data_IF_842421480909
#
_entry.id   IF_842421480909
#
_cell.length_a   1.000
_cell.length_b   1.000
_cell.length_c   1.000
_cell.angle_alpha   90.00
_cell.angle_beta   90.00
_cell.angle_gamma   90.00
#
_symmetry.space_group_name_H-M   'P 1'
#
loop_
_entity.id
_entity.type
_entity.pdbx_description
1 polymer ?
#
# COMPACT_ATOMS: atom_id res chain seq x y z
N UNK A 1 13.65 -3.31 -8.28
CA UNK A 1 12.78 -2.82 -7.21
C UNK A 1 13.39 -1.98 -6.13
N UNK A 2 12.91 -0.58 -6.50
CA UNK A 2 13.43 0.21 -5.63
C UNK A 2 12.78 0.04 -4.14
N UNK A 3 13.50 0.76 -3.03
CA UNK A 3 13.13 1.20 -1.64
C UNK A 3 12.99 2.32 -1.11
N UNK A 4 12.26 2.59 -0.82
CA UNK A 4 11.73 3.64 0.58
C UNK A 4 12.31 3.59 1.71
N UNK A 5 12.71 4.63 2.06
CA UNK A 5 13.28 4.96 3.68
C UNK A 5 12.48 5.77 4.35
N UNK A 6 12.04 4.73 5.14
CA UNK A 6 10.77 5.71 6.28
C UNK A 6 10.88 5.12 7.73
N UNK A 7 11.40 6.47 8.95
CA UNK A 7 11.64 6.26 10.13
C UNK A 7 12.61 4.95 10.53
N UNK A 8 13.69 4.77 9.00
CA UNK A 8 14.82 3.67 9.22
C UNK A 8 14.38 2.43 8.49
N UNK A 9 13.30 2.25 8.29
CA UNK A 9 12.53 0.91 7.57
C UNK A 9 12.78 1.31 5.81
N UNK A 10 13.23 -0.06 5.43
CA UNK A 10 13.04 -0.17 4.28
C UNK A 10 12.04 -0.73 3.95
N UNK A 11 11.23 -0.10 2.47
CA UNK A 11 9.75 -0.01 1.89
C UNK A 11 10.12 -0.13 0.71
N UNK A 12 9.78 -1.52 0.21
CA UNK A 12 9.58 -1.64 -1.52
C UNK A 12 8.38 -0.44 -1.81
N UNK A 13 8.79 0.44 -3.04
CA UNK A 13 8.07 1.06 -3.77
C UNK A 13 6.96 0.68 -4.33
N UNK A 14 6.90 0.11 -4.93
CA UNK A 14 5.75 -0.88 -5.62
C UNK A 14 5.30 -2.58 -5.03
N UNK A 15 4.46 -2.16 -4.60
CA UNK A 15 3.66 -3.64 -3.96
C UNK A 15 2.67 -4.07 -4.81
N UNK A 16 1.94 -5.23 -4.49
CA UNK A 16 0.70 -5.95 -4.95
C UNK A 16 -0.19 -5.60 -4.03
N UNK A 17 -1.44 -5.07 -4.35
CA UNK A 17 -3.01 -4.62 -3.78
C UNK A 17 -4.09 -6.27 -4.04
N UNK A 18 -4.40 -6.47 -3.15
CA UNK A 18 -5.23 -7.94 -3.28
C UNK A 18 -6.69 -7.78 -3.36
N UNK A 19 -7.09 -5.93 -3.19
CA UNK A 19 -8.73 -6.06 -3.03
C UNK A 19 -8.96 -6.90 -4.50
N UNK A 20 -10.04 -7.35 -4.43
CA UNK A 20 -11.37 -8.38 -4.86
C UNK A 20 -10.45 -9.84 -5.41
N UNK A 21 -9.33 -9.97 -4.87
CA UNK A 21 -8.77 -11.30 -5.13
C UNK A 21 -9.16 -12.26 -4.51
N UNK A 22 -9.74 -13.15 -4.99
CA UNK A 22 -10.24 -14.19 -4.34
C UNK A 22 -10.34 -15.73 -4.71
N UNK A 23 -9.91 -16.88 -3.88
CA UNK A 23 -9.44 -18.57 -4.31
C UNK A 23 -8.36 -18.93 -4.84
N UNK A 24 -8.38 -19.57 -5.63
CA UNK A 24 -7.02 -20.02 -6.70
C UNK A 24 -6.62 -18.26 -7.25
N UNK A 25 -7.07 -17.28 -7.86
CA UNK A 25 -6.61 -16.27 -8.45
C UNK A 25 -6.21 -15.10 -7.54
N UNK A 26 -6.14 -15.55 -6.07
CA UNK A 26 -5.54 -14.36 -5.29
C UNK A 26 -4.65 -15.50 -4.87
N UNK A 27 -4.83 -16.77 -4.62
CA UNK A 27 -3.03 -17.75 -4.31
C UNK A 27 -2.14 -17.48 -5.33
N UNK A 28 -2.58 -17.73 -7.10
CA UNK A 28 -1.88 -17.51 -7.58
C UNK A 28 -0.84 -16.22 -7.98
N UNK A 29 -1.62 -15.20 -8.05
CA UNK A 29 -1.47 -13.36 -7.69
C UNK A 29 -0.45 -13.64 -7.11
N UNK A 30 -0.68 -13.40 -5.93
CA UNK A 30 0.48 -13.44 -4.68
C UNK A 30 1.85 -14.15 -5.05
N UNK A 31 1.70 -15.91 -5.36
CA UNK A 31 2.75 -16.66 -5.30
C UNK A 31 3.66 -16.18 -7.04
N UNK A 32 2.62 -15.56 -8.06
CA UNK A 32 3.62 -15.42 -9.10
C UNK A 32 4.08 -14.13 -9.14
N UNK A 33 3.47 -13.04 -8.06
CA UNK A 33 3.95 -11.85 -8.07
C UNK A 33 5.27 -11.29 -7.30
N UNK A 34 5.77 -12.28 -6.18
CA UNK A 34 6.81 -12.54 -5.63
C UNK A 34 7.78 -13.43 -6.06
N UNK A 35 7.22 -14.39 -6.99
CA UNK A 35 8.24 -14.77 -7.72
C UNK A 35 9.01 -14.34 -8.74
N UNK A 36 8.16 -13.42 -9.08
CA UNK A 36 8.92 -12.22 -10.43
C UNK A 36 9.43 -10.87 -9.46
N UNK A 37 9.72 -11.04 -8.03
CA UNK A 37 10.49 -10.15 -7.45
C UNK A 37 10.09 -9.09 -7.15
N UNK A 38 8.31 -9.28 -6.82
CA UNK A 38 7.81 -8.09 -5.74
C UNK A 38 7.88 -8.93 -4.09
N UNK A 39 7.95 -7.55 -3.79
CA UNK A 39 8.69 -7.78 -2.32
C UNK A 39 7.38 -6.96 -0.98
N UNK A 40 6.70 -6.36 -1.75
CA UNK A 40 5.58 -5.81 -0.93
C UNK A 40 3.98 -6.48 -1.17
N UNK A 41 3.21 -7.14 0.00
CA UNK A 41 1.76 -7.13 -0.89
C UNK A 41 0.68 -6.64 0.48
N UNK A 42 -0.16 -5.84 0.07
CA UNK A 42 -1.20 -5.48 0.35
C UNK A 42 -2.23 -5.93 0.69
N UNK A 43 -3.27 -6.60 1.44
CA UNK A 43 -4.48 -7.04 2.13
C UNK A 43 -4.78 -6.09 3.02
N UNK A 44 -6.33 -6.96 3.40
CA UNK A 44 -7.72 -6.32 4.72
C UNK A 44 -8.13 -7.66 4.78
N UNK A 45 -8.13 -7.36 6.67
CA UNK A 45 -9.46 -8.27 7.10
C UNK A 45 -10.71 -8.29 6.35
N UNK A 46 -11.18 -7.22 5.98
CA UNK A 46 -12.80 -6.48 4.51
C UNK A 46 -12.49 -7.60 3.16
N UNK A 47 -11.36 -7.64 3.00
CA UNK A 47 -11.20 -8.19 1.50
C UNK A 47 -11.52 -9.86 1.89
N UNK A 48 -11.64 -10.49 3.10
CA UNK A 48 -12.00 -11.81 3.45
C UNK A 48 -10.90 -12.76 2.58
N UNK A 49 -9.58 -12.51 2.15
CA UNK A 49 -8.80 -12.93 1.32
C UNK A 49 -7.76 -13.69 2.43
N UNK A 50 -7.31 -12.97 3.08
CA UNK A 50 -5.94 -13.63 3.81
C UNK A 50 -4.98 -14.68 4.00
N UNK A 51 -6.29 -15.87 3.94
CA UNK A 51 -6.09 -16.80 3.61
C UNK A 51 -5.34 -17.53 2.61
N UNK A 52 -5.62 -17.12 1.94
CA UNK A 52 -5.26 -17.01 0.13
C UNK A 52 -3.86 -16.88 -0.40
N UNK A 53 -3.98 -14.93 0.29
CA UNK A 53 -2.53 -14.62 0.44
C UNK A 53 -1.39 -15.37 1.34
N UNK A 54 -1.77 -15.75 2.39
CA UNK A 54 -0.57 -16.55 3.46
C UNK A 54 -0.71 -17.42 2.64
N UNK A 55 -1.44 -18.24 1.89
CA UNK A 55 -0.82 -19.56 1.12
C UNK A 55 -0.23 -19.29 -0.74
N UNK A 56 -0.68 -18.14 -0.72
CA UNK A 56 0.13 -17.49 -2.15
C UNK A 56 1.98 -17.44 -1.72
N UNK A 57 1.94 -16.66 -0.48
CA UNK A 57 3.42 -16.56 -0.09
C UNK A 57 4.11 -17.59 0.00
N UNK A 58 3.38 -18.60 1.22
CA UNK A 58 4.03 -19.78 1.19
C UNK A 58 4.56 -20.59 -0.33
N UNK A 59 3.55 -20.64 -1.03
CA UNK A 59 3.58 -21.46 -2.61
C UNK A 59 4.73 -20.97 -3.65
N UNK A 60 5.17 -19.11 -3.14
CA UNK A 60 6.12 -19.01 -3.61
C UNK A 60 7.76 -19.24 -3.38
N UNK A 61 7.70 -19.85 -1.96
CA UNK A 61 8.96 -20.09 -1.61
C UNK A 61 9.94 -18.93 -1.01
N UNK A 62 9.30 -17.70 -0.96
CA UNK A 62 10.33 -16.27 -0.32
C UNK A 62 10.19 -16.44 1.34
N UNK A 63 11.47 -15.72 1.44
CA UNK A 63 11.24 -15.93 2.55
C UNK A 63 10.61 -14.81 3.58
N UNK A 64 9.76 -15.03 4.67
CA UNK A 64 9.28 -13.74 5.46
C UNK A 64 9.22 -12.49 5.83
N UNK A 65 11.01 -12.48 6.00
CA UNK A 65 11.53 -11.59 6.35
C UNK A 65 11.77 -10.93 5.03
N UNK A 66 11.89 -11.10 3.86
CA UNK A 66 12.12 -10.80 2.58
C UNK A 66 10.39 -10.25 1.99
N UNK A 67 9.63 -10.41 2.22
CA UNK A 67 8.10 -9.72 2.20
C UNK A 67 7.28 -8.71 3.29
N UNK A 68 7.39 -7.69 2.73
CA UNK A 68 6.65 -6.02 3.24
C UNK A 68 5.25 -6.25 3.28
N UNK A 69 4.67 -6.95 4.63
CA UNK A 69 3.16 -7.44 4.50
C UNK A 69 2.39 -6.69 5.56
N UNK A 70 1.33 -5.85 4.55
CA UNK A 70 0.60 -4.67 4.70
C UNK A 70 -1.07 -5.72 5.30
N UNK A 71 -1.61 -5.57 6.69
CA UNK A 71 -3.06 -6.03 6.70
C UNK A 71 -3.94 -4.80 7.53
N UNK A 72 -5.06 -4.75 7.55
CA UNK A 72 -6.13 -3.67 7.77
C UNK A 72 -6.98 -3.91 8.71
N UNK A 73 -7.39 -3.57 10.28
CA UNK A 73 -8.54 -3.81 10.71
C UNK A 73 -9.41 -2.57 10.75
N UNK A 74 -10.89 -3.38 10.13
CA UNK A 74 -12.00 -2.59 10.16
C UNK A 74 -12.47 -2.01 10.96
N UNK A 75 -13.26 -0.49 10.82
CA UNK A 75 -14.01 -0.21 11.95
C UNK A 75 -14.88 -0.52 12.66
N UNK A 76 -15.69 -1.77 12.37
CA UNK A 76 -16.69 -2.19 13.48
C UNK A 76 -15.85 -3.33 14.17
N UNK A 77 -14.56 -3.09 13.88
CA UNK A 77 -13.24 -3.84 15.14
C UNK A 77 -12.44 -3.31 15.75
N UNK A 78 -12.94 -1.95 15.91
CA UNK A 78 -11.53 -0.60 16.60
C UNK A 78 -11.31 -0.97 17.98
N UNK A 79 -12.60 -1.06 18.88
CA UNK A 79 -12.46 -2.02 20.32
C UNK A 79 -11.31 -2.48 20.92
N UNK A 80 -10.50 -1.94 21.73
CA UNK A 80 -9.44 -2.74 22.28
C UNK A 80 -8.84 -4.27 22.08
N UNK A 81 -10.34 -4.69 22.94
CA UNK A 81 -9.71 -6.08 22.48
C UNK A 81 -10.03 -6.78 21.59
N UNK A 82 -10.95 -6.13 20.38
CA UNK A 82 -10.92 -6.38 19.20
C UNK A 82 -10.20 -6.46 18.10
N UNK A 83 -9.25 -5.02 18.30
CA UNK A 83 -8.21 -4.98 17.73
C UNK A 83 -7.17 -6.27 17.79
N UNK A 84 -6.84 -6.38 19.11
CA UNK A 84 -5.85 -7.99 19.72
C UNK A 84 -6.19 -8.83 18.85
N UNK A 85 -7.63 -9.14 18.85
CA UNK A 85 -8.71 -10.53 18.88
C UNK A 85 -8.83 -10.75 17.13
N UNK A 86 -8.91 -9.93 16.50
CA UNK A 86 -8.57 -9.76 15.33
C UNK A 86 -7.43 -9.56 14.90
N UNK A 87 -6.66 -9.09 14.85
CA UNK A 87 -4.94 -8.89 14.31
C UNK A 87 -4.35 -10.91 14.56
N UNK A 88 -5.06 -11.29 15.56
CA UNK A 88 -4.29 -12.64 16.09
C UNK A 88 -4.86 -13.96 15.23
N UNK A 89 -6.38 -13.36 14.78
CA UNK A 89 -7.07 -14.28 13.56
C UNK A 89 -6.48 -14.21 12.06
N UNK A 90 -5.95 -13.10 12.05
CA UNK A 90 -5.49 -12.38 10.72
C UNK A 90 -3.90 -12.94 10.30
N UNK A 91 -3.09 -12.83 11.38
CA UNK A 91 -2.09 -13.35 11.78
C UNK A 91 -2.27 -15.39 11.50
N UNK A 92 -2.44 -15.89 11.90
CA UNK A 92 -3.49 -16.94 11.71
C UNK A 92 -3.53 -17.63 10.15
N UNK A 93 -4.36 -16.89 9.63
CA UNK A 93 -4.96 -16.38 7.71
C UNK A 93 -3.60 -16.09 7.22
N UNK A 94 -2.80 -15.66 7.41
CA UNK A 94 -1.82 -15.06 6.65
C UNK A 94 -0.73 -16.65 6.88
N UNK A 95 -0.70 -17.32 7.88
CA UNK A 95 0.66 -17.91 7.90
C UNK A 95 1.48 -17.07 8.77
N UNK A 96 1.33 -16.34 9.45
CA UNK A 96 3.01 -15.50 10.07
C UNK A 96 2.38 -15.63 11.36
N UNK A 97 3.86 -15.43 11.45
CA UNK A 97 3.92 -14.60 13.30
C UNK A 97 3.62 -13.34 13.16
N UNK A 98 4.17 -12.21 12.60
CA UNK A 98 3.97 -10.79 12.28
C UNK A 98 3.76 -10.39 11.17
N UNK A 99 2.93 -9.24 10.68
CA UNK A 99 2.92 -8.37 9.92
C UNK A 99 3.51 -7.13 9.60
N UNK A 100 4.05 -6.85 8.58
CA UNK A 100 5.09 -5.76 8.82
C UNK A 100 4.29 -4.19 8.59
N UNK A 101 3.38 -4.09 8.72
CA UNK A 101 2.57 -2.64 8.78
C UNK A 101 1.18 -3.13 9.21
N UNK A 102 0.23 -2.83 9.95
CA UNK A 102 -1.29 -2.87 10.51
C UNK A 102 -1.73 -1.39 10.43
N UNK A 103 -3.27 -1.47 9.29
CA UNK A 103 -3.48 -0.13 9.24
C UNK A 103 -5.01 -0.26 10.03
N UNK A 104 -5.17 1.17 10.58
CA UNK A 104 -6.50 0.97 10.81
C UNK A 104 -7.27 1.73 8.99
N UNK A 105 -8.48 0.55 8.48
CA UNK A 105 -8.78 0.54 7.40
C UNK A 105 -9.54 1.99 6.81
N UNK A 106 -10.16 2.55 7.40
CA UNK A 106 -11.04 4.14 7.47
C UNK A 106 -10.59 4.48 8.86
N UNK A 107 -10.95 5.92 8.97
CA UNK A 107 -11.42 6.69 9.98
C UNK A 107 -13.15 5.63 11.11
N UNK A 108 -12.73 5.44 12.08
CA UNK A 108 -13.93 4.92 12.45
C UNK A 108 -14.77 6.00 13.48
N UNK A 109 -16.31 5.42 13.45
CA UNK A 109 -16.79 6.23 14.60
C UNK A 109 -17.33 5.38 15.88
N UNK A 110 -17.47 6.31 17.24
CA UNK A 110 -18.14 5.55 18.39
C UNK A 110 -16.87 4.50 19.22
N UNK A 111 -15.70 4.33 18.56
CA UNK A 111 -14.40 4.18 19.70
C UNK A 111 -13.40 5.42 19.72
N UNK A 112 -12.97 5.82 20.41
CA UNK A 112 -11.96 6.82 20.74
C UNK A 112 -10.86 6.20 19.81
N UNK A 113 -9.90 7.20 19.11
CA UNK A 113 -9.17 6.88 18.30
C UNK A 113 -7.61 6.58 19.17
N UNK A 114 -7.20 7.20 20.56
CA UNK A 114 -6.27 6.45 21.08
C UNK A 114 -6.26 4.74 21.84
N UNK A 115 -7.89 4.73 21.75
CA UNK A 115 -8.20 3.15 22.22
C UNK A 115 -7.77 2.37 21.22
N UNK A 116 -7.90 2.44 19.98
CA UNK A 116 -7.82 1.59 18.81
C UNK A 116 -5.92 1.44 18.89
N UNK A 117 -5.15 2.88 18.52
CA UNK A 117 -4.17 2.85 18.43
C UNK A 117 -3.40 2.19 19.58
N UNK A 118 -3.61 2.59 20.42
CA UNK A 118 -3.29 1.76 21.94
C UNK A 118 -3.30 0.19 21.47
N UNK A 119 -4.01 -0.49 21.28
CA UNK A 119 -4.07 -2.00 21.52
C UNK A 119 -3.21 -2.16 19.99
N UNK A 120 -3.04 -1.32 18.80
CA UNK A 120 -2.37 -1.16 17.92
C UNK A 120 -0.38 -1.50 18.43
N UNK A 121 -0.47 -0.43 19.06
CA UNK A 121 0.94 -0.16 19.67
C UNK A 121 1.35 -1.51 20.64
N UNK A 122 0.37 -2.21 21.47
CA UNK A 122 0.59 -3.31 21.77
C UNK A 122 1.10 -4.53 21.41
N UNK A 123 0.80 -4.91 20.19
CA UNK A 123 0.62 -5.73 19.19
C UNK A 123 1.90 -5.41 19.01
N UNK A 124 2.40 -4.04 18.55
CA UNK A 124 3.79 -3.38 18.13
C UNK A 124 4.84 -3.82 19.18
N UNK A 125 4.72 -3.63 20.46
CA UNK A 125 5.46 -4.21 21.53
C UNK A 125 6.08 -6.14 22.03
N UNK A 126 4.86 -6.09 21.64
CA UNK A 126 4.57 -8.03 21.34
C UNK A 126 5.30 -8.54 20.05
N UNK A 127 5.98 -7.36 19.16
CA UNK A 127 6.36 -7.99 17.90
C UNK A 127 5.57 -8.77 17.02
N UNK A 128 3.89 -8.85 17.25
CA UNK A 128 3.39 -9.04 16.34
C UNK A 128 3.16 -8.26 14.99
N UNK A 129 3.02 -7.04 15.14
CA UNK A 129 3.26 -5.76 14.53
C UNK A 129 4.21 -4.82 14.11
N UNK A 130 5.01 -4.75 13.26
CA UNK A 130 6.09 -3.89 13.30
C UNK A 130 6.12 -2.89 13.00
N UNK A 131 5.26 -2.01 12.43
CA UNK A 131 4.42 -0.66 12.29
C UNK A 131 3.17 -0.43 12.33
N UNK A 132 2.62 0.40 12.47
CA UNK A 132 1.15 1.11 12.98
C UNK A 132 0.73 2.21 12.03
N UNK A 133 -0.08 2.30 11.23
CA UNK A 133 -0.62 2.97 9.90
C UNK A 133 -1.81 3.26 10.13
N UNK A 134 -2.85 4.33 9.84
CA UNK A 134 -3.49 4.28 9.49
C UNK A 134 -4.24 4.53 7.65
N UNK A 135 -5.69 5.01 7.03
CA UNK A 135 -6.04 4.34 5.72
C UNK A 135 -7.49 5.83 6.12
N UNK A 136 -6.94 6.18 4.52
CA UNK A 136 -8.18 7.25 4.24
C UNK A 136 -8.30 8.25 5.75
N UNK A 137 -7.25 9.29 6.59
CA UNK A 137 -6.97 10.58 7.36
C UNK A 137 -6.98 10.85 6.72
N UNK A 138 -7.32 12.07 6.94
CA UNK A 138 -7.21 13.94 6.22
C UNK A 138 -5.94 13.96 7.04
N UNK A 139 -5.43 15.46 6.63
CA UNK A 139 -4.02 15.89 7.40
C UNK A 139 -4.31 16.17 8.91
N UNK A 140 -5.60 17.04 9.58
CA UNK A 140 -5.84 16.52 10.88
C UNK A 140 -6.11 15.45 11.81
N UNK A 141 -6.20 15.23 11.21
CA UNK A 141 -6.68 13.63 11.77
C UNK A 141 -5.35 12.51 11.84
N UNK A 142 -4.47 12.85 10.91
CA UNK A 142 -3.34 12.44 11.05
C UNK A 142 -2.65 12.88 12.26
N UNK A 143 -2.61 14.21 12.63
CA UNK A 143 -2.26 15.12 13.25
C UNK A 143 -2.70 14.14 14.18
N UNK A 144 -3.87 14.16 14.93
CA UNK A 144 -4.28 13.79 16.20
C UNK A 144 -4.14 12.12 16.06
N UNK A 145 -3.98 11.68 14.91
CA UNK A 145 -3.73 9.82 14.97
C UNK A 145 -1.94 9.94 15.70
N UNK A 146 -1.55 10.87 15.35
CA UNK A 146 0.29 11.02 16.06
C UNK A 146 0.21 11.52 17.07
N UNK A 147 -0.75 11.81 18.04
CA UNK A 147 -0.62 11.77 19.43
C UNK A 147 -0.97 10.69 20.56
N UNK A 148 -0.98 9.35 19.47
CA UNK A 148 -1.63 8.30 20.41
C UNK A 148 -0.58 7.35 19.74
N UNK A 149 0.23 7.27 18.23
CA UNK A 149 1.35 6.07 17.96
C UNK A 149 1.87 6.47 17.33
N UNK A 150 3.03 6.26 16.90
CA UNK A 150 4.15 6.56 16.08
C UNK A 150 3.11 6.23 14.35
N UNK A 151 2.50 7.22 14.12
CA UNK A 151 2.06 6.86 12.24
C UNK A 151 3.16 6.21 11.51
N UNK A 152 3.34 5.52 10.71
CA UNK A 152 4.36 5.13 9.61
C UNK A 152 3.70 5.09 8.62
N UNK A 153 2.66 4.73 7.92
CA UNK A 153 1.70 4.80 6.84
C UNK A 153 0.41 5.59 7.20
N UNK A 154 0.06 6.41 5.72
CA UNK A 154 -1.22 6.91 5.60
C UNK A 154 -1.96 6.19 4.08
N UNK A 155 -2.34 5.06 3.94
CA UNK A 155 -2.67 4.77 2.88
C UNK A 155 -4.27 5.21 2.37
N UNK A 156 -4.08 6.01 0.99
CA UNK A 156 -5.09 6.64 0.35
C UNK A 156 -4.97 6.57 -1.50
N UNK A 157 -6.67 6.42 -1.24
CA UNK A 157 -6.61 6.68 -2.99
C UNK A 157 -6.06 8.17 -3.60
N UNK A 158 -4.57 7.55 -4.31
CA UNK A 158 -3.93 8.33 -5.00
C UNK A 158 -3.86 7.78 -6.15
N UNK A 159 -3.86 8.96 -7.45
CA UNK A 159 -3.58 8.48 -8.56
C UNK A 159 -4.06 9.62 -9.95
N UNK A 160 -3.01 10.33 -11.02
CA UNK A 160 -3.03 11.36 -11.40
C UNK A 160 -4.65 12.22 -11.46
N UNK A 161 -5.77 11.36 -11.68
CA UNK A 161 -6.97 12.47 -11.53
C UNK A 161 -7.34 12.44 -9.75
N UNK A 162 -6.73 12.18 -8.95
CA UNK A 162 -6.91 12.42 -7.86
C UNK A 162 -5.39 13.04 -6.93
N UNK A 163 -5.40 13.94 -6.58
CA UNK A 163 -4.33 14.91 -5.84
C UNK A 163 -4.19 14.55 -4.56
N UNK A 164 -3.32 14.46 -3.98
CA UNK A 164 -2.88 14.43 -2.63
C UNK A 164 -1.97 15.16 -2.10
N UNK A 165 -1.68 16.17 -2.84
CA UNK A 165 -0.58 17.32 -2.44
C UNK A 165 -0.37 17.53 -0.56
N UNK A 166 -1.83 18.05 -0.42
CA UNK A 166 -1.69 18.08 1.32
C UNK A 166 -0.69 17.09 2.36
N UNK A 167 -1.53 15.89 1.96
CA UNK A 167 -1.03 14.36 2.64
C UNK A 167 0.78 14.63 2.13
N UNK A 168 1.06 14.81 1.17
CA UNK A 168 2.32 14.30 0.63
C UNK A 168 3.00 15.13 0.64
N UNK A 169 3.02 16.89 1.14
CA UNK A 169 3.92 17.59 1.98
C UNK A 169 4.01 17.09 3.69
N UNK A 170 2.51 16.81 3.83
CA UNK A 170 2.68 16.10 5.51
C UNK A 170 3.39 14.79 5.38
N UNK A 171 3.42 14.11 4.62
CA UNK A 171 4.24 13.06 4.86
C UNK A 171 5.85 13.30 4.50
N UNK A 172 6.57 13.97 3.53
CA UNK A 172 7.20 14.31 3.53
C UNK A 172 8.13 15.14 4.89
N UNK A 173 7.31 15.90 5.83
CA UNK A 173 7.95 16.57 6.73
C UNK A 173 7.38 15.90 7.84
N UNK A 174 6.62 14.94 8.38
CA UNK A 174 6.23 13.91 8.66
C UNK A 174 7.08 12.70 9.04
N UNK A 175 7.81 12.29 7.91
CA UNK A 175 8.44 11.01 7.83
C UNK A 175 7.50 9.52 7.75
N UNK A 176 6.54 9.76 6.93
CA UNK A 176 5.63 8.00 7.27
C UNK A 176 5.20 8.09 5.80
N UNK A 177 5.12 7.07 5.42
CA UNK A 177 5.13 6.40 3.75
C UNK A 177 3.41 6.99 3.19
N UNK A 178 3.22 7.36 2.43
CA UNK A 178 1.80 7.74 1.31
C UNK A 178 1.81 6.64 0.77
N UNK A 179 1.37 5.67 0.83
CA UNK A 179 0.79 4.57 0.15
C UNK A 179 -0.65 5.02 -1.20
N UNK A 180 -0.57 4.48 -2.10
CA UNK A 180 -1.42 4.92 -2.85
C UNK A 180 -1.82 3.75 -3.20
N UNK A 181 -3.25 3.78 -3.16
CA UNK A 181 -4.17 2.71 -3.51
C UNK A 181 -4.98 3.18 -4.76
N UNK A 182 -5.48 1.90 -5.64
CA UNK A 182 -6.25 2.24 -6.75
C UNK A 182 -5.21 3.16 -7.80
N UNK A 183 -3.92 3.34 -7.57
CA UNK A 183 -2.88 4.28 -8.13
C UNK A 183 -3.41 4.29 -10.11
N UNK A 184 -3.86 2.90 -10.37
CA UNK A 184 -4.14 3.29 -12.00
C UNK A 184 -5.71 3.79 -12.41
N UNK A 185 -6.48 4.70 -11.29
CA UNK A 185 -7.96 4.74 -11.30
C UNK A 185 -8.66 3.47 -12.09
N UNK A 186 -8.50 2.13 -11.55
CA UNK A 186 -9.34 1.27 -11.81
C UNK A 186 -9.17 1.35 -13.63
N UNK A 187 -8.05 1.26 -14.37
CA UNK A 187 -7.72 1.16 -15.91
C UNK A 187 -7.72 2.81 -16.27
N UNK A 188 -8.54 3.35 -16.10
CA UNK A 188 -8.55 5.13 -16.68
C UNK A 188 -7.63 5.73 -17.11
N UNK A 189 -6.38 5.38 -16.69
CA UNK A 189 -4.87 5.85 -16.97
C UNK A 189 -4.57 5.06 -18.31
N UNK A 190 -4.94 4.77 -19.09
CA UNK A 190 -4.49 3.41 -20.47
C UNK A 190 -5.14 4.65 -21.36
N UNK A 191 -6.55 5.08 -21.00
CA UNK A 191 -6.78 5.98 -22.05
C UNK A 191 -7.03 7.72 -22.48
N UNK A 192 -6.44 7.94 -20.96
CA UNK A 192 -5.18 9.32 -21.33
C UNK A 192 -4.44 9.65 -22.28
N UNK A 193 -4.57 10.92 -23.08
CA UNK A 193 -3.84 11.38 -23.93
C UNK A 193 -3.12 11.54 -23.30
N UNK A 194 -2.50 12.72 -22.60
CA UNK A 194 -1.60 12.77 -21.78
C UNK A 194 -0.30 11.69 -21.38
N UNK A 195 -0.86 10.86 -20.41
CA UNK A 195 0.14 9.58 -20.34
C UNK A 195 0.59 8.66 -20.85
N UNK A 196 -0.67 8.74 -22.12
CA UNK A 196 0.03 7.66 -23.36
C UNK A 196 1.15 8.75 -24.26
N UNK A 197 1.18 10.02 -24.44
CA UNK A 197 1.91 10.23 -25.01
C UNK A 197 3.80 10.61 -24.64
N UNK A 198 3.37 10.48 -23.14
CA UNK A 198 4.66 10.59 -22.11
C UNK A 198 4.85 9.15 -22.32
N UNK A 199 4.54 8.26 -21.85
CA UNK A 199 4.68 6.96 -21.74
C UNK A 199 5.51 6.46 -22.69
N UNK A 200 4.89 6.49 -24.30
CA UNK A 200 5.61 6.53 -25.24
C UNK A 200 6.95 7.05 -25.84
N UNK A 201 7.25 8.62 -25.40
CA UNK A 201 8.42 8.88 -24.77
C UNK A 201 9.50 8.29 -24.26
N UNK A 202 8.92 7.48 -23.82
CA UNK A 202 9.89 6.51 -22.98
C UNK A 202 10.07 5.07 -23.48
N UNK A 203 9.23 5.05 -24.11
CA UNK A 203 9.16 3.22 -25.25
C UNK A 203 8.23 2.59 -23.63
N UNK A 204 7.04 2.97 -23.12
CA UNK A 204 6.68 2.67 -22.26
C UNK A 204 4.56 2.84 -22.26
N UNK A 205 3.93 2.40 -21.64
CA UNK A 205 3.11 2.42 -21.39
C UNK A 205 2.10 3.49 -20.34
N UNK A 206 0.76 4.33 -20.74
CA UNK A 206 0.23 5.12 -19.95
C UNK A 206 0.12 4.15 -17.93
N UNK A 207 0.01 2.88 -18.42
CA UNK A 207 -0.11 2.24 -17.00
C UNK A 207 1.29 2.69 -16.25
N UNK A 208 2.63 2.52 -17.37
CA UNK A 208 3.72 2.74 -16.58
C UNK A 208 4.34 4.33 -16.52
N UNK A 209 3.95 5.24 -17.31
CA UNK A 209 3.76 6.24 -16.64
C UNK A 209 3.51 6.76 -15.50
N UNK A 210 2.13 6.30 -15.37
CA UNK A 210 1.16 6.60 -14.26
C UNK A 210 2.18 6.12 -12.59
N UNK A 211 2.21 4.79 -13.12
CA UNK A 211 3.39 4.28 -12.02
C UNK A 211 4.60 5.46 -11.35
N UNK A 212 5.15 5.27 -12.75
CA UNK A 212 6.49 6.11 -12.37
C UNK A 212 6.09 7.49 -11.75
N UNK A 213 5.41 8.05 -12.23
CA UNK A 213 4.82 9.36 -11.37
C UNK A 213 4.42 9.27 -10.11
N UNK A 214 3.83 8.00 -9.92
CA UNK A 214 3.87 8.08 -8.52
C UNK A 214 4.73 7.76 -7.23
N UNK A 215 5.88 6.76 -7.97
CA UNK A 215 6.78 6.14 -7.43
C UNK A 215 8.03 7.30 -7.51
N UNK A 216 8.10 8.08 -8.26
CA UNK A 216 8.74 9.46 -8.46
C UNK A 216 9.09 10.08 -7.11
N UNK A 217 7.69 10.86 -6.95
CA UNK A 217 7.58 10.88 -5.69
C UNK A 217 7.92 10.56 -4.36
N UNK A 218 8.81 11.51 -3.55
CA UNK A 218 9.27 11.21 -2.20
C UNK A 218 8.19 10.79 -0.84
N UNK A 219 8.63 9.96 -0.35
CA UNK A 219 7.46 9.03 0.56
C UNK A 219 6.42 8.31 0.15
N UNK A 220 6.48 8.12 -1.54
CA UNK A 220 5.24 7.41 -1.99
C UNK A 220 5.30 5.84 -2.24
N UNK A 221 4.43 5.17 -1.85
CA UNK A 221 4.33 3.92 -2.61
C UNK A 221 3.19 3.59 -3.47
N UNK A 222 3.41 2.79 -4.28
CA UNK A 222 2.09 2.39 -4.93
C UNK A 222 1.48 0.62 -4.86
N UNK A 223 0.27 0.57 -4.78
CA UNK A 223 -0.26 -0.96 -4.79
C UNK A 223 -1.11 -1.52 -5.67
N UNK A 224 -0.49 -1.06 -7.18
CA UNK A 224 -1.31 -1.89 -8.15
C UNK A 224 -2.17 -3.20 -7.84
N UNK A 225 -3.27 -3.40 -8.61
CA UNK A 225 -3.89 -4.82 -8.40
C UNK A 225 -3.26 -5.80 -9.57
N UNK A 226 -3.04 -6.95 -10.10
CA UNK A 226 -2.72 -7.61 -11.06
C UNK A 226 -2.87 -8.74 -11.01
N UNK A 227 -3.53 -9.82 -12.17
CA UNK A 227 -3.53 -11.31 -11.90
C UNK A 227 -3.12 -12.06 -13.21
N UNK A 228 -2.58 -11.36 -14.24
CA UNK A 228 -1.98 -12.01 -15.25
C UNK A 228 -0.24 -11.29 -15.32
N UNK A 229 0.28 -12.64 -15.50
CA UNK A 229 2.17 -12.54 -15.69
C UNK A 229 2.66 -11.21 -16.38
N UNK A 230 1.62 -10.88 -17.45
CA UNK A 230 1.39 -9.97 -18.28
C UNK A 230 1.89 -8.09 -17.74
N UNK A 231 0.30 -8.20 -17.10
CA UNK A 231 0.43 -6.64 -16.06
C UNK A 231 0.95 -6.79 -14.88
N UNK A 232 1.61 -8.02 -14.33
CA UNK A 232 2.56 -7.95 -12.90
C UNK A 232 4.16 -7.54 -13.20
N UNK A 233 4.81 -7.95 -15.00
CA UNK A 233 5.68 -7.70 -15.58
C UNK A 233 5.88 -6.08 -15.86
N UNK A 234 4.80 -5.92 -16.37
CA UNK A 234 4.59 -4.68 -17.18
C UNK A 234 4.10 -3.37 -15.90
N UNK A 235 4.09 -3.65 -14.91
CA UNK A 235 3.83 -3.04 -13.27
C UNK A 235 5.28 -2.57 -12.64
N UNK A 236 6.25 -3.91 -12.71
CA UNK A 236 7.52 -3.65 -12.18
C UNK A 236 8.60 -2.99 -13.53
N UNK A 237 8.10 -2.79 -14.71
CA UNK A 237 8.99 -2.33 -15.52
C UNK A 237 9.11 -1.17 -15.90
N UNK A 238 8.95 0.09 -14.37
CA UNK A 238 8.99 1.15 -14.38
C UNK A 238 9.93 1.76 -13.69
N UNK A 239 11.26 0.92 -13.18
CA UNK A 239 12.44 1.68 -12.49
C UNK A 239 13.57 1.91 -13.80
N UNK A 240 13.25 1.86 -14.65
CA UNK A 240 14.25 1.61 -15.68
C UNK A 240 14.45 3.55 -16.61
N UNK A 241 13.76 4.27 -16.34
CA UNK A 241 13.00 5.60 -16.86
C UNK A 241 12.96 6.74 -15.69
N UNK A 242 13.00 7.77 -16.03
CA UNK A 242 12.55 8.90 -15.32
C UNK A 242 12.12 9.74 -16.09
N UNK A 243 10.59 10.73 -15.36
CA UNK A 243 10.00 11.53 -15.45
C UNK A 243 10.84 12.81 -15.47
N UNK A 244 10.70 13.32 -16.51
CA UNK A 244 11.10 14.86 -16.40
C UNK A 244 10.32 15.81 -15.35
N UNK A 245 10.75 16.91 -15.00
CA UNK A 245 9.91 18.17 -14.30
C UNK A 245 8.62 18.28 -14.47
N UNK A 246 9.08 18.31 -15.81
CA UNK A 246 8.12 19.21 -17.02
C UNK A 246 6.72 17.89 -17.09
N UNK A 247 6.86 16.40 -17.30
CA UNK A 247 6.04 15.45 -17.40
C UNK A 247 5.98 15.17 -16.15
N UNK A 248 6.67 15.35 -14.92
CA UNK A 248 5.36 15.23 -13.89
C UNK A 248 4.54 16.31 -13.28
N UNK A 249 4.63 17.38 -14.00
CA UNK A 249 3.56 18.72 -13.95
C UNK A 249 2.56 18.60 -14.40
N UNK A 250 2.79 17.89 -16.20
CA UNK A 250 1.88 17.56 -17.00
C UNK A 250 0.82 16.66 -15.75
N UNK A 251 1.68 15.54 -15.99
CA UNK A 251 0.31 14.25 -15.14
C UNK A 251 0.09 15.21 -13.92
N UNK A 252 0.44 15.18 -13.31
CA UNK A 252 -0.14 16.17 -11.77
C UNK A 252 -0.96 17.53 -12.34
N UNK A 253 -1.43 17.67 -13.17
CA UNK A 253 -2.48 18.55 -13.89
C UNK A 253 -3.49 17.80 -13.83
N UNK A 254 -3.60 16.67 -14.34
CA UNK A 254 -4.65 16.12 -14.96
C UNK A 254 -5.77 15.91 -13.36
N UNK A 255 -5.27 16.20 -12.27
CA UNK A 255 -5.92 15.87 -10.96
C UNK A 255 -6.32 17.31 -10.23
N UNK A 256 -6.17 18.08 -11.25
CA UNK A 256 -6.94 19.92 -10.72
C UNK A 256 -8.48 20.31 -11.61
#
# INVERSE_FOLDING_TARGET
MEYLTIKNAEVPSLGLGTYRLTGKVCVRAVGRALSMGYRHVDTAQMYGNEAEVGRGMEDAGVDREDVFLTTKVWPSDFAYDRVIRKTGESLKKLRTEYVDLLLMHWPGDGVPLGETLGAMRELQEEGSVLHVGVSNFFPSLVEEAAEHAEIFCNQVQYHPYRSQGALLGQAQEMDYLLTAYTPLSRGGVQQDKTLREIGEAHNKTATQAALRWLLQQDKVCAIPKATGDEHLRENLDVFDFELSDEEMDRISSLGR
#
